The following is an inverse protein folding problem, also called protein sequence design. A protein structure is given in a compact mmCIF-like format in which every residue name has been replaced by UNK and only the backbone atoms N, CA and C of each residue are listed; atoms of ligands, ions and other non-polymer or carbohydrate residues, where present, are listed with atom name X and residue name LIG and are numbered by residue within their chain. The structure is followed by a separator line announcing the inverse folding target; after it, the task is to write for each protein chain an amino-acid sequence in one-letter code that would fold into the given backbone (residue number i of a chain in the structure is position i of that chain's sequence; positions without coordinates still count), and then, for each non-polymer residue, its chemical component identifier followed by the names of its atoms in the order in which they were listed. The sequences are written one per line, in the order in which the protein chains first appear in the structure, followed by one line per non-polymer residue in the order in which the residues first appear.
data_IF_450605953054
#
_entry.id   IF_450605953054
#
_cell.length_a   1.000
_cell.length_b   1.000
_cell.length_c   1.000
_cell.angle_alpha   90.00
_cell.angle_beta   90.00
_cell.angle_gamma   90.00
#
_symmetry.space_group_name_H-M   'P 1'
#
loop_
_entity.id
_entity.type
_entity.pdbx_description
1 polymer ?
#
# COMPACT_ATOMS: atom_id res chain seq x y z
N UNK A 1 21.85 9.00 -11.54
CA UNK A 1 21.15 8.80 -13.03
C UNK A 1 20.58 7.54 -12.49
N UNK A 2 19.27 7.24 -12.43
CA UNK A 2 17.82 6.88 -12.51
C UNK A 2 18.02 5.95 -13.73
N UNK A 3 18.33 4.38 -13.61
CA UNK A 3 17.46 3.83 -14.45
C UNK A 3 15.99 3.45 -14.37
N UNK A 4 15.34 3.70 -14.96
CA UNK A 4 14.04 3.24 -15.36
C UNK A 4 13.70 2.36 -16.12
N UNK A 5 13.65 0.89 -15.75
CA UNK A 5 13.35 -0.45 -16.29
C UNK A 5 11.58 -0.23 -16.06
N UNK A 6 11.15 -0.32 -17.33
CA UNK A 6 9.69 -0.70 -17.45
C UNK A 6 9.50 -2.02 -17.69
N UNK A 7 8.82 -2.94 -16.77
CA UNK A 7 8.02 -4.32 -16.83
C UNK A 7 6.89 -4.49 -17.14
N UNK A 8 6.26 -4.97 -18.27
CA UNK A 8 4.75 -4.88 -18.47
C UNK A 8 4.03 -6.33 -17.22
N UNK A 9 4.83 -7.20 -16.35
CA UNK A 9 4.32 -7.88 -15.97
C UNK A 9 4.19 -7.10 -14.08
N UNK A 10 2.34 -7.34 -13.98
CA UNK A 10 1.50 -7.30 -13.44
C UNK A 10 2.08 -7.80 -11.73
N UNK A 11 3.04 -8.72 -11.63
CA UNK A 11 3.59 -9.24 -10.42
C UNK A 11 4.88 -8.42 -9.66
N UNK A 12 5.68 -7.78 -10.70
CA UNK A 12 7.22 -7.01 -10.35
C UNK A 12 7.13 -6.51 -9.30
N UNK A 13 7.42 -6.95 -7.93
CA UNK A 13 8.19 -5.84 -6.46
C UNK A 13 9.57 -6.09 -7.33
N UNK A 14 10.16 -4.90 -7.54
CA UNK A 14 11.27 -4.76 -7.50
C UNK A 14 11.80 -3.18 -7.70
N UNK A 15 11.82 -2.56 -6.09
CA UNK A 15 12.99 -1.47 -5.51
C UNK A 15 13.35 -1.32 -4.50
N UNK A 16 14.33 -1.54 -3.86
CA UNK A 16 15.02 -1.11 -2.43
C UNK A 16 15.76 0.36 -2.01
N UNK A 17 14.66 1.00 -1.78
CA UNK A 17 15.09 2.18 -1.34
C UNK A 17 15.23 2.20 -0.12
N UNK A 18 17.04 2.23 0.05
CA UNK A 18 17.59 2.58 1.21
C UNK A 18 17.37 4.23 2.04
N UNK A 19 16.50 4.51 2.59
CA UNK A 19 16.99 5.82 3.48
C UNK A 19 17.61 5.71 4.66
N UNK A 20 18.79 6.37 4.76
CA UNK A 20 19.77 6.40 5.92
C UNK A 20 19.61 7.28 6.67
N UNK A 21 18.96 7.36 7.21
CA UNK A 21 18.54 7.59 9.12
C UNK A 21 19.25 6.87 10.47
N UNK A 22 19.54 7.17 11.28
CA UNK A 22 19.90 6.53 12.40
C UNK A 22 18.89 5.26 12.92
N UNK A 23 17.97 4.94 11.96
CA UNK A 23 16.91 3.90 12.62
C UNK A 23 16.89 2.79 11.43
N UNK A 24 16.42 1.88 11.09
CA UNK A 24 16.95 0.68 10.43
C UNK A 24 16.45 0.67 9.34
N UNK A 25 17.10 -0.05 7.79
CA UNK A 25 17.28 -0.16 6.23
C UNK A 25 15.78 -0.54 6.71
N UNK A 26 14.88 0.17 5.40
CA UNK A 26 13.56 -0.06 5.03
C UNK A 26 13.35 -0.19 3.77
N UNK A 27 12.61 -1.55 3.45
CA UNK A 27 12.71 -2.12 2.24
C UNK A 27 11.24 -1.49 1.66
N UNK A 28 11.27 -1.57 0.28
CA UNK A 28 9.72 -1.00 -0.12
C UNK A 28 9.48 -2.21 -0.99
N UNK A 29 8.14 -2.53 -1.35
CA UNK A 29 7.46 -3.18 -1.97
C UNK A 29 6.06 -2.51 -2.70
N UNK A 30 5.47 -2.66 -3.93
CA UNK A 30 4.58 -2.11 -4.87
C UNK A 30 3.56 -3.06 -5.44
N UNK A 31 2.18 -2.76 -5.15
CA UNK A 31 1.24 -3.02 -6.20
C UNK A 31 0.90 -1.45 -6.86
N UNK A 32 1.35 -1.55 -8.21
CA UNK A 32 0.73 0.04 -9.25
C UNK A 32 -0.97 0.31 -9.46
N UNK A 33 -1.16 0.93 -9.29
CA UNK A 33 -2.32 1.68 -10.26
C UNK A 33 -2.37 1.06 -11.56
N UNK A 34 -3.66 0.68 -11.64
CA UNK A 34 -3.95 0.53 -13.35
C UNK A 34 -4.18 1.96 -14.37
N UNK A 35 -4.60 2.66 -13.64
CA UNK A 35 -4.57 4.01 -14.06
C UNK A 35 -3.52 4.72 -13.33
N UNK A 36 -2.45 5.78 -14.14
CA UNK A 36 -1.77 6.81 -14.02
C UNK A 36 -2.21 8.08 -14.56
N UNK A 37 -2.38 8.82 -14.02
CA UNK A 37 -2.38 10.32 -14.49
C UNK A 37 -1.28 10.89 -15.36
N UNK A 38 -1.12 11.55 -16.25
CA UNK A 38 0.49 11.95 -16.31
C UNK A 38 1.15 12.74 -15.32
N UNK A 39 2.09 13.53 -15.59
CA UNK A 39 3.05 13.59 -14.22
C UNK A 39 2.11 15.55 -13.55
N UNK A 40 2.10 15.96 -14.45
CA UNK A 40 1.20 17.17 -14.35
C UNK A 40 -0.33 17.40 -14.40
N UNK A 41 -0.64 16.46 -14.29
CA UNK A 41 -2.98 16.21 -15.03
C UNK A 41 -3.20 16.08 -13.77
N UNK A 42 -3.08 15.75 -12.49
CA UNK A 42 -3.54 15.60 -11.43
C UNK A 42 -2.87 15.94 -9.67
N UNK A 43 -3.94 15.75 -9.00
CA UNK A 43 -2.75 16.00 -7.45
C UNK A 43 -3.07 13.93 -6.65
N UNK A 44 -2.06 13.69 -6.38
CA UNK A 44 -1.82 12.47 -5.55
C UNK A 44 -2.07 12.88 -4.47
N UNK A 45 -3.31 12.43 -3.59
CA UNK A 45 -3.90 12.05 -2.50
C UNK A 45 -2.35 11.04 -1.59
N UNK A 46 -2.00 11.48 -0.71
CA UNK A 46 -0.52 10.51 -0.62
C UNK A 46 -0.52 10.56 1.21
N UNK A 47 -1.19 9.24 1.66
CA UNK A 47 -2.03 8.74 2.64
C UNK A 47 -0.71 7.18 3.39
N UNK A 48 -1.39 7.42 4.89
CA UNK A 48 -0.30 5.95 5.24
C UNK A 48 -1.30 5.54 6.51
N UNK A 49 -1.01 3.98 6.35
CA UNK A 49 -1.42 3.36 7.77
C UNK A 49 -0.62 2.09 7.83
N UNK A 50 -1.28 1.02 8.98
CA UNK A 50 -1.20 -0.14 9.20
C UNK A 50 -2.04 -0.84 8.56
N UNK A 51 -1.90 -2.40 8.02
CA UNK A 51 -3.26 -3.21 7.91
C UNK A 51 -4.43 -3.11 8.91
N UNK A 52 -4.16 -2.77 9.90
CA UNK A 52 -5.23 -2.32 10.89
C UNK A 52 -6.51 -1.12 10.30
N UNK A 53 -5.90 -0.20 8.91
CA UNK A 53 -6.57 0.89 8.88
C UNK A 53 -7.01 0.80 7.60
N UNK A 54 -6.65 -0.55 7.07
CA UNK A 54 -6.77 -0.54 5.18
C UNK A 54 -8.08 -0.45 4.88
N UNK A 55 -9.04 -0.91 6.06
CA UNK A 55 -10.31 -0.89 5.44
C UNK A 55 -11.29 1.24 4.89
N UNK A 56 -10.47 1.84 5.75
CA UNK A 56 -10.35 3.24 4.64
C UNK A 56 -10.25 3.80 3.51
N UNK A 57 -9.38 3.18 3.05
CA UNK A 57 -9.18 3.22 1.36
C UNK A 57 -10.00 3.21 0.41
N UNK A 58 -11.36 2.01 0.52
CA UNK A 58 -12.45 2.51 0.04
C UNK A 58 -13.69 3.68 -0.27
N UNK A 59 -13.32 4.08 1.43
CA UNK A 59 -13.84 5.52 0.94
C UNK A 59 -13.01 6.56 0.68
N UNK A 60 -11.64 6.64 1.18
CA UNK A 60 -11.21 7.65 0.52
C UNK A 60 -10.69 7.87 -1.34
N UNK A 61 -10.60 6.47 -1.76
CA UNK A 61 -10.71 6.06 -3.09
C UNK A 61 -12.58 6.46 -3.87
N UNK A 62 -12.91 6.40 -3.05
CA UNK A 62 -14.80 6.65 -3.79
C UNK A 62 -15.07 8.45 -3.56
N UNK A 63 -14.11 9.17 -2.51
CA UNK A 63 -14.32 10.57 -2.10
C UNK A 63 -13.36 10.88 -3.63
N UNK A 64 -12.11 10.71 -3.69
CA UNK A 64 -10.83 10.95 -4.42
C UNK A 64 -10.89 10.25 -5.69
N UNK A 65 -11.55 11.14 -6.83
CA UNK A 65 -11.35 10.74 -8.03
C UNK A 65 -10.27 10.57 -8.80
N UNK A 66 -8.82 11.28 -8.61
CA UNK A 66 -7.74 10.86 -8.84
C UNK A 66 -6.84 9.90 -8.13
N UNK A 67 -5.33 9.87 -8.14
CA UNK A 67 -4.52 8.68 -7.93
C UNK A 67 -4.19 8.99 -6.77
N UNK A 68 -3.98 7.59 -5.52
CA UNK A 68 -3.76 7.64 -4.31
C UNK A 68 -2.33 7.08 -3.96
N UNK A 69 -1.48 7.48 -3.36
CA UNK A 69 -0.46 7.03 -2.37
C UNK A 69 -0.51 6.24 -1.45
N UNK A 70 -0.57 4.89 -1.19
CA UNK A 70 -0.57 4.76 0.44
C UNK A 70 0.57 4.04 0.96
N UNK A 71 1.08 4.05 1.77
CA UNK A 71 2.05 3.80 2.46
C UNK A 71 1.94 2.74 3.18
N UNK A 72 2.05 1.43 3.84
CA UNK A 72 1.60 0.36 4.61
C UNK A 72 3.00 -0.01 5.36
N UNK A 73 2.88 0.34 7.36
CA UNK A 73 4.08 -0.21 7.77
C UNK A 73 3.45 -1.42 7.71
N UNK A 74 4.41 -2.53 7.60
CA UNK A 74 3.75 -3.59 7.72
C UNK A 74 5.02 -4.81 8.02
N UNK A 75 6.04 -4.48 9.13
CA UNK A 75 7.07 -5.68 10.15
C UNK A 75 6.78 -6.92 9.92
N UNK A 76 7.78 -8.24 9.40
CA UNK A 76 7.79 -8.96 10.07
C UNK A 76 6.37 -9.98 9.35
N UNK A 77 5.38 -9.98 10.53
CA UNK A 77 4.70 -10.82 10.57
C UNK A 77 3.05 -9.98 9.87
N UNK A 78 3.13 -8.78 10.03
CA UNK A 78 2.68 -7.74 9.24
C UNK A 78 2.57 -7.84 7.91
N UNK A 79 3.32 -8.07 7.07
CA UNK A 79 3.65 -8.29 5.77
C UNK A 79 2.76 -8.97 4.95
N UNK A 80 2.91 -10.42 5.24
CA UNK A 80 1.66 -10.98 4.94
C UNK A 80 0.12 -10.42 4.94
N UNK A 81 -0.42 -10.48 6.48
CA UNK A 81 -1.54 -10.29 6.38
C UNK A 81 -1.95 -8.63 5.63
N UNK A 82 -0.85 -7.80 5.94
CA UNK A 82 -0.93 -6.53 4.60
C UNK A 82 -1.29 -6.90 3.34
N UNK A 83 -0.43 -7.78 2.86
CA UNK A 83 -0.55 -7.93 0.90
C UNK A 83 -1.58 -8.90 0.94
N UNK A 84 -2.08 -9.77 2.16
CA UNK A 84 -3.95 -10.35 1.75
C UNK A 84 -4.75 -9.26 1.83
N UNK A 85 -4.85 -8.10 2.62
CA UNK A 85 -6.11 -7.33 2.85
C UNK A 85 -5.64 -6.74 1.84
N UNK A 86 -4.74 -6.10 1.10
CA UNK A 86 -4.38 -5.05 -0.31
C UNK A 86 -5.36 -6.07 -1.38
N UNK A 87 -4.47 -7.10 -1.34
CA UNK A 87 -5.18 -7.99 -2.64
C UNK A 87 -6.92 -8.24 -2.38
N UNK A 88 -7.38 -8.53 -1.32
CA UNK A 88 -8.58 -8.53 -1.02
C UNK A 88 -9.43 -7.75 -1.60
N UNK A 89 -9.02 -6.06 -0.82
CA UNK A 89 -9.33 -4.60 -1.25
C UNK A 89 -9.18 -4.62 -2.79
N UNK A 90 -8.15 -4.77 -3.84
CA UNK A 90 -8.29 -4.55 -4.90
C UNK A 90 -9.14 -5.67 -5.90
N UNK A 91 -9.43 -6.61 -5.49
CA UNK A 91 -10.29 -8.14 -5.80
C UNK A 91 -11.86 -7.79 -5.95
N UNK A 92 -12.34 -7.34 -4.32
CA UNK A 92 -13.63 -7.11 -3.85
C UNK A 92 -14.38 -5.66 -3.50
N UNK A 93 -13.55 -4.83 -3.74
CA UNK A 93 -13.27 -3.11 -3.47
C UNK A 93 -14.38 -2.78 -4.57
N UNK A 94 -14.36 -1.47 -4.09
CA UNK A 94 -14.70 -0.68 -5.52
C UNK A 94 -13.73 -0.35 -6.54
N UNK A 95 -13.86 -0.51 -8.10
CA UNK A 95 -12.59 -0.22 -9.10
C UNK A 95 -12.12 0.63 -9.12
N UNK A 96 -12.37 1.66 -8.23
CA UNK A 96 -11.06 2.21 -8.06
C UNK A 96 -10.19 2.35 -7.20
N UNK A 97 -9.77 0.94 -5.96
CA UNK A 97 -9.09 1.06 -5.72
C UNK A 97 -8.23 0.04 -6.37
N UNK A 98 -8.18 -0.64 -7.54
CA UNK A 98 -7.47 -1.64 -8.10
C UNK A 98 -7.00 -0.39 -9.13
N UNK A 99 -7.70 0.54 -9.79
CA UNK A 99 -7.77 1.76 -11.03
C UNK A 99 -6.60 2.91 -10.43
N UNK A 100 -6.71 2.99 -8.94
CA UNK A 100 -5.86 4.64 -9.08
C UNK A 100 -5.30 4.30 -7.62
N UNK A 101 -4.89 3.40 -6.80
CA UNK A 101 -4.63 3.53 -5.75
C UNK A 101 -2.71 2.39 -5.71
N UNK A 102 -2.07 3.38 -5.89
CA UNK A 102 -0.49 2.39 -5.55
C UNK A 102 -0.22 2.48 -3.95
N UNK A 103 -0.12 1.11 -4.09
CA UNK A 103 0.34 0.66 -2.77
C UNK A 103 1.74 0.95 -2.12
N UNK A 104 2.98 0.77 -1.03
CA UNK A 104 3.84 0.78 -0.88
C UNK A 104 4.04 -0.09 0.48
N UNK A 105 4.82 -0.80 0.43
CA UNK A 105 5.06 -1.66 1.68
C UNK A 105 6.37 -1.29 2.33
N UNK A 106 6.13 -0.69 3.99
CA UNK A 106 7.21 -0.54 4.41
C UNK A 106 7.49 -1.10 5.75
N UNK A 107 8.85 -1.55 5.85
CA UNK A 107 9.20 -2.82 6.83
C UNK A 107 10.16 -2.59 7.49
N UNK A 108 11.45 -2.56 8.20
CA UNK A 108 12.71 -2.89 8.97
C UNK A 108 13.06 -3.84 8.23
N UNK A 109 14.45 -3.71 7.34
CA UNK A 109 14.99 -5.01 6.93
C UNK A 109 15.46 -5.87 7.66
N UNK A 110 15.62 -5.66 9.51
CA UNK A 110 15.87 -6.86 10.49
C UNK A 110 14.58 -6.99 10.86
N UNK A 111 13.59 -6.98 9.95
CA UNK A 111 12.46 -8.08 10.09
C UNK A 111 11.98 -8.43 8.75
N UNK A 112 12.35 -8.04 8.12
CA UNK A 112 12.17 -8.91 6.20
C UNK A 112 11.94 -10.34 6.58
N UNK A 113 10.88 -11.16 5.72
CA UNK A 113 10.72 -11.59 5.34
C UNK A 113 12.54 -13.01 5.31
N UNK A 114 12.59 -13.40 5.79
CA UNK A 114 13.62 -14.69 5.09
C UNK A 114 13.67 -15.42 3.99
N UNK A 115 12.32 -15.18 3.08
CA UNK A 115 11.97 -15.24 2.26
C UNK A 115 10.70 -14.36 1.35
N UNK A 116 10.32 -13.89 1.02
CA UNK A 116 9.42 -13.14 -0.05
C UNK A 116 8.73 -14.37 -0.26
N UNK A 117 7.86 -15.23 -0.20
CA UNK A 117 7.27 -15.80 -0.27
C UNK A 117 5.97 -15.30 -0.01
N UNK A 118 5.99 -13.78 -0.81
CA UNK A 118 4.74 -13.52 -1.54
C UNK A 118 4.33 -14.22 -2.57
N UNK A 119 3.06 -14.28 -2.56
CA UNK A 119 2.39 -15.70 -3.72
C UNK A 119 2.72 -14.87 -4.81
N UNK A 120 3.58 -15.29 -5.57
CA UNK A 120 4.11 -14.79 -7.02
C UNK A 120 3.22 -15.45 -8.36
N UNK A 121 2.25 -16.69 -7.82
CA UNK A 121 1.49 -16.75 -8.75
C UNK A 121 0.19 -17.38 -8.09
N UNK A 122 -0.93 -17.46 -8.82
CA UNK A 122 -2.03 -17.39 -8.88
C UNK A 122 -2.52 -18.76 -7.95
N UNK A 123 -1.51 -19.41 -8.23
CA UNK A 123 -0.88 -21.33 -8.08
C UNK A 123 -0.51 -21.48 -6.08
N UNK A 124 0.32 -20.53 -6.26
CA UNK A 124 0.60 -20.12 -4.47
C UNK A 124 -0.25 -19.38 -3.49
N UNK A 125 -1.47 -19.06 -3.99
CA UNK A 125 -2.63 -18.48 -3.00
C UNK A 125 -3.47 -19.99 -2.82
N UNK A 126 -3.15 -21.41 -3.00
CA UNK A 126 -3.56 -22.61 -2.73
C UNK A 126 -3.60 -23.13 -0.90
N UNK A 127 -2.81 -22.58 -0.91
CA UNK A 127 -2.38 -22.93 0.66
C UNK A 127 -3.33 -21.49 1.67
N UNK A 128 -3.67 -20.45 0.84
CA UNK A 128 -4.36 -19.59 1.54
C UNK A 128 -6.19 -19.17 0.79
N UNK A 129 -6.62 -19.42 2.04
CA UNK A 129 -8.24 -19.41 1.46
C UNK A 129 -8.71 -18.70 0.45
N UNK A 130 -9.39 -19.47 -0.55
CA UNK A 130 -9.52 -18.30 -1.34
C UNK A 130 -10.52 -16.96 -1.11
N UNK A 131 -10.25 -15.74 -2.10
CA UNK A 131 -10.41 -14.32 -1.37
C UNK A 131 -12.06 -14.59 -1.60
N UNK A 132 -13.16 -14.63 -0.51
CA UNK A 132 -14.56 -14.63 -0.73
C UNK A 132 -15.33 -13.30 -0.50
N UNK A 133 -15.44 -12.69 -1.98
CA UNK A 133 -15.80 -11.61 -1.78
C UNK A 133 -17.55 -11.37 -1.57
N UNK A 134 -17.97 -12.54 -0.92
CA UNK A 134 -19.56 -12.42 -0.65
C UNK A 134 -19.53 -12.74 0.88
N UNK A 135 -18.33 -11.99 1.51
CA UNK A 135 -18.74 -12.22 3.05
C UNK A 135 -18.61 -10.42 3.32
N UNK A 136 -18.71 -9.68 2.92
CA UNK A 136 -18.96 -8.70 2.65
C UNK A 136 -17.90 -7.62 2.71
N UNK A 137 -18.02 -6.23 2.93
CA UNK A 137 -16.75 -5.40 3.36
C UNK A 137 -16.26 -5.52 4.92
N UNK A 138 -16.92 -6.51 5.43
CA UNK A 138 -16.40 -7.14 6.59
C UNK A 138 -14.47 -7.02 6.18
N UNK A 139 -14.04 -6.39 7.40
CA UNK A 139 -13.00 -6.46 7.94
C UNK A 139 -12.12 -7.83 7.67
N UNK A 140 -11.29 -8.27 6.90
CA UNK A 140 -10.52 -9.80 7.12
C UNK A 140 -10.17 -9.55 8.46
N UNK A 141 -10.57 -10.49 9.70
CA UNK A 141 -9.61 -10.02 10.77
C UNK A 141 -8.52 -10.75 10.96
N UNK A 142 -7.87 -9.99 10.33
CA UNK A 142 -6.14 -10.86 10.22
C UNK A 142 -5.51 -10.41 11.34
N UNK A 143 -5.14 -10.97 12.48
CA UNK A 143 -4.04 -10.69 13.70
C UNK A 143 -2.88 -10.08 13.13
N UNK A 144 -2.30 -9.78 13.64
CA UNK A 144 -0.47 -10.17 14.22
C UNK A 144 -0.32 -9.38 15.01
N UNK A 145 0.66 -9.82 15.94
CA UNK A 145 0.70 -8.81 17.22
C UNK A 145 2.24 -8.77 17.10
N UNK A 146 2.81 -8.66 16.36
CA UNK A 146 4.43 -8.54 16.04
C UNK A 146 4.90 -7.48 16.63
N UNK A 147 3.97 -5.87 16.46
CA UNK A 147 4.04 -4.30 16.58
C UNK A 147 3.93 -4.40 18.07
N UNK A 148 3.22 -5.05 18.95
CA UNK A 148 2.90 -5.05 20.28
C UNK A 148 3.43 -6.11 21.10
N UNK A 149 4.15 -7.13 20.41
CA UNK A 149 5.27 -7.95 21.08
C UNK A 149 6.40 -7.45 20.88
N UNK A 150 7.04 -6.77 19.87
CA UNK A 150 8.32 -6.11 20.00
C UNK A 150 8.23 -5.15 20.41
N UNK A 151 7.07 -4.53 20.63
CA UNK A 151 7.16 -2.54 21.06
C UNK A 151 7.87 -2.15 19.95
N UNK A 152 7.23 -2.07 18.43
CA UNK A 152 8.07 -1.63 17.75
C UNK A 152 7.26 -0.33 17.54
N UNK A 153 8.00 0.72 17.38
CA UNK A 153 6.90 2.60 16.85
C UNK A 153 6.62 2.02 15.67
N UNK A 154 5.70 2.95 15.35
CA UNK A 154 5.02 3.29 14.26
C UNK A 154 5.73 4.21 13.53
N UNK A 155 6.58 4.33 12.45
CA UNK A 155 7.51 5.34 11.57
C UNK A 155 7.12 6.20 10.87
N UNK A 156 5.96 6.88 11.71
CA UNK A 156 4.39 7.79 10.79
C UNK A 156 5.95 8.80 10.09
N UNK A 157 6.39 9.29 10.15
CA UNK A 157 7.26 10.52 9.58
C UNK A 157 8.17 9.74 8.21
N UNK A 158 8.06 8.67 8.34
CA UNK A 158 8.98 7.37 6.96
C UNK A 158 7.55 7.03 6.02
N UNK A 159 6.70 6.55 6.87
CA UNK A 159 5.48 6.40 5.42
C UNK A 159 4.63 7.57 5.27
N UNK A 160 4.75 8.88 5.74
CA UNK A 160 4.36 9.99 4.98
C UNK A 160 5.36 10.18 3.93
N UNK A 161 6.52 9.87 4.56
CA UNK A 161 7.31 10.53 3.09
C UNK A 161 7.84 9.38 2.30
N UNK A 162 7.41 8.11 2.55
CA UNK A 162 7.62 7.01 1.14
C UNK A 162 6.17 7.47 0.54
N UNK A 163 5.27 7.27 0.84
CA UNK A 163 3.99 8.05 0.34
C UNK A 163 3.99 9.13 -0.35
N UNK A 164 4.94 10.24 -0.11
CA UNK A 164 4.85 11.79 -1.06
C UNK A 164 6.37 11.06 -2.45
N UNK A 165 7.11 10.71 -1.57
CA UNK A 165 8.05 10.64 -2.79
C UNK A 165 7.89 9.63 -4.09
N UNK A 166 6.91 8.55 -3.46
CA UNK A 166 6.26 7.33 -4.67
C UNK A 166 4.98 7.81 -5.35
N UNK A 167 4.77 9.61 -4.81
CA UNK A 167 3.81 9.92 -6.04
C UNK A 167 3.90 9.99 -6.88
N UNK A 168 2.84 9.45 -7.92
CA UNK A 168 2.84 9.28 -9.11
C UNK A 168 2.83 11.03 -9.99
N UNK A 169 1.71 11.64 -9.51
CA UNK A 169 2.12 12.85 -10.02
C UNK A 169 2.71 14.66 -9.37
N UNK A 170 3.02 15.30 -9.40
CA UNK A 170 4.01 16.32 -9.14
C UNK A 170 3.37 16.76 -7.97
N UNK A 171 1.67 17.44 -7.76
CA UNK A 171 1.34 17.46 -7.10
C UNK A 171 0.71 16.68 -6.08
N UNK A 172 0.81 16.80 -5.07
CA UNK A 172 0.41 15.87 -3.71
C UNK A 172 -0.27 16.79 -2.77
N UNK A 173 -1.07 15.63 -2.05
CA UNK A 173 -2.07 16.46 -0.70
C UNK A 173 -1.98 15.35 -0.05
N UNK A 174 -1.02 15.86 1.05
CA UNK A 174 -1.10 14.72 2.72
C UNK A 174 -1.97 14.65 3.39
N UNK A 175 -2.21 13.20 3.72
CA UNK A 175 -3.91 13.15 4.17
C UNK A 175 -3.60 11.84 5.12
N UNK A 176 -3.86 12.26 6.83
CA UNK A 176 -4.12 10.56 7.38
C UNK A 176 -5.30 9.63 7.09
N UNK A 177 -5.18 8.65 7.29
CA UNK A 177 -5.76 7.51 6.33
C UNK A 177 -7.59 7.77 6.98
N UNK A 178 -8.14 8.27 8.46
CA UNK A 178 -9.23 8.52 8.65
C UNK A 178 -9.71 10.01 8.33
N UNK A 179 -8.87 10.56 7.40
CA UNK A 179 -9.39 11.98 7.47
C UNK A 179 -10.02 11.83 5.67
N UNK A 180 -11.42 11.85 5.57
CA UNK A 180 -11.53 12.00 4.13
C UNK A 180 -12.28 13.40 3.70
N UNK A 181 -11.95 13.44 2.62
CA UNK A 181 -12.15 14.53 1.60
C UNK A 181 -13.76 15.24 1.70
N UNK A 182 -13.97 16.33 1.20
CA UNK A 182 -14.81 16.47 0.48
C UNK A 182 -15.38 16.28 -0.54
N UNK A 183 -16.76 15.57 -0.93
CA UNK A 183 -16.94 14.52 -2.01
C UNK A 183 -16.73 15.60 -3.40
N UNK A 184 -15.40 15.10 -4.67
CA UNK A 184 -15.78 15.63 -6.08
C UNK A 184 -14.93 16.99 -5.64
N UNK A 185 -13.49 17.29 -4.61
CA UNK A 185 -12.67 18.18 -4.61
C UNK A 185 -11.52 17.66 -5.34
N UNK A 186 -11.24 16.84 -5.80
CA UNK A 186 -10.57 16.52 -7.11
C UNK A 186 -11.47 15.50 -8.37
N UNK A 187 -11.57 16.45 -9.46
CA UNK A 187 -11.61 15.53 -10.24
C UNK A 187 -11.03 14.32 -11.05
N UNK A 188 -11.58 13.26 -11.93
CA UNK A 188 -11.26 12.73 -12.62
C UNK A 188 -10.13 13.22 -13.90
#
# INVERSE_FOLDING_TARGET
MLSLHESKDLTTIDYKLRYRSESPLIDISWFACCSAPAYDESVTLCTQGTFEFLQHVPELCDRWEGPLSVSVYAPGTDLPVAVRKILFLRKCGPPCVRLNVSWHLVYESSLAPSRLEAPLDMADMSEYEPLNCTAGFKPLQLVSEIRSSKKLPYPINVARNVARQLAGTRYVLASDIELYPSLHIVPR
#
